data_IF_135723588608
#
_entry.id   IF_135723588608
#
_cell.length_a   1.000
_cell.length_b   1.000
_cell.length_c   1.000
_cell.angle_alpha   90.00
_cell.angle_beta   90.00
_cell.angle_gamma   90.00
#
_symmetry.space_group_name_H-M   'P 1'
#
loop_
_entity.id
_entity.type
_entity.pdbx_description
1 polymer ?
#
# COMPACT_ATOMS: atom_id res chain seq x y z
N UNK A 1 17.29 -5.23 -11.03
CA UNK A 1 17.12 -6.15 -10.34
C UNK A 1 15.36 -6.45 -11.09
N UNK A 2 15.12 -7.87 -11.34
CA UNK A 2 13.35 -8.44 -11.60
C UNK A 2 12.87 -7.86 -10.47
N UNK A 3 11.57 -7.89 -11.09
CA UNK A 3 10.26 -7.46 -10.02
C UNK A 3 10.23 -8.92 -9.08
N UNK A 4 10.58 -9.95 -9.13
CA UNK A 4 10.16 -11.15 -8.49
C UNK A 4 11.62 -10.96 -7.35
N UNK A 5 12.89 -10.72 -7.67
CA UNK A 5 13.75 -10.86 -6.85
C UNK A 5 13.90 -9.46 -5.80
N UNK A 6 12.92 -8.26 -6.52
CA UNK A 6 12.25 -7.24 -5.52
C UNK A 6 11.80 -7.68 -4.36
N UNK A 7 10.50 -8.82 -4.87
CA UNK A 7 9.45 -9.04 -4.20
C UNK A 7 9.90 -10.02 -2.73
N UNK A 8 11.03 -10.58 -3.46
CA UNK A 8 11.55 -11.61 -2.41
C UNK A 8 13.01 -11.09 -1.33
N UNK A 9 13.41 -9.44 -1.71
CA UNK A 9 13.91 -8.68 -1.17
C UNK A 9 13.56 -8.44 0.40
N UNK A 10 12.52 -7.61 -0.36
CA UNK A 10 11.29 -7.02 0.27
C UNK A 10 10.80 -8.18 1.75
N UNK A 11 10.21 -9.38 1.07
CA UNK A 11 9.89 -10.52 2.32
C UNK A 11 11.11 -11.08 3.10
N UNK A 12 12.55 -10.73 2.69
CA UNK A 12 13.19 -10.88 3.65
C UNK A 12 13.73 -9.90 4.99
N UNK A 13 13.30 -8.41 4.59
CA UNK A 13 13.09 -7.43 4.96
C UNK A 13 12.16 -7.52 5.80
N UNK A 14 10.72 -7.92 5.86
CA UNK A 14 9.71 -7.56 6.86
C UNK A 14 10.23 -9.04 7.65
N UNK A 15 10.59 -9.97 6.99
CA UNK A 15 11.06 -11.30 7.79
C UNK A 15 11.99 -11.15 9.58
N UNK A 16 13.05 -10.58 8.97
CA UNK A 16 14.05 -9.81 9.43
C UNK A 16 13.81 -8.16 10.45
N UNK A 17 12.63 -7.64 10.49
CA UNK A 17 11.90 -6.51 11.18
C UNK A 17 10.83 -7.29 12.17
N UNK A 18 10.35 -8.28 11.86
CA UNK A 18 8.94 -9.12 13.06
C UNK A 18 8.88 -10.31 12.88
N UNK A 19 8.01 -9.94 14.14
CA UNK A 19 7.52 -11.73 14.63
C UNK A 19 6.48 -12.29 13.88
N UNK A 20 6.58 -13.22 13.97
CA UNK A 20 5.10 -14.18 12.93
C UNK A 20 4.65 -15.24 13.58
N UNK A 21 3.21 -15.35 13.83
CA UNK A 21 2.69 -16.32 14.18
C UNK A 21 2.87 -17.66 13.06
N UNK A 22 2.48 -18.81 13.51
CA UNK A 22 2.44 -19.65 12.58
C UNK A 22 1.37 -19.54 11.31
N UNK A 23 1.41 -18.80 10.61
CA UNK A 23 -0.37 -18.29 9.90
C UNK A 23 0.49 -17.48 8.77
N UNK A 24 0.33 -17.71 7.54
CA UNK A 24 0.52 -17.19 5.81
C UNK A 24 -0.39 -15.89 6.56
N UNK A 25 0.09 -14.56 5.44
CA UNK A 25 0.07 -13.63 5.47
C UNK A 25 0.33 -12.72 4.22
N UNK A 26 -0.27 -11.29 4.04
CA UNK A 26 -0.03 -11.32 2.51
C UNK A 26 1.34 -9.62 2.64
N UNK A 27 2.00 -9.30 2.34
CA UNK A 27 3.04 -8.06 2.47
C UNK A 27 2.32 -7.06 0.86
N UNK A 28 1.79 -6.05 0.64
CA UNK A 28 1.90 -5.41 0.16
C UNK A 28 3.18 -4.35 0.39
N UNK A 29 4.18 -3.98 -0.63
CA UNK A 29 4.54 -2.72 -1.42
C UNK A 29 4.41 -2.06 -2.39
N UNK A 30 3.63 -0.35 -2.32
CA UNK A 30 3.92 0.24 -3.33
C UNK A 30 4.52 1.42 -3.16
N UNK A 31 5.58 1.16 -4.39
CA UNK A 31 6.70 2.28 -4.49
C UNK A 31 6.37 3.24 -6.04
N UNK A 32 7.48 3.73 -6.06
CA UNK A 32 7.29 4.86 -7.15
C UNK A 32 6.81 4.55 -8.65
N UNK A 33 7.61 3.07 -8.85
CA UNK A 33 7.03 2.46 -10.31
C UNK A 33 6.28 1.08 -10.48
N UNK A 34 6.21 0.17 -8.93
CA UNK A 34 5.88 -1.03 -8.97
C UNK A 34 4.66 -1.38 -8.00
N UNK A 35 4.13 -2.39 -7.87
CA UNK A 35 3.80 -2.84 -6.86
C UNK A 35 3.92 -4.29 -6.02
N UNK A 36 4.19 -4.85 -5.06
CA UNK A 36 5.01 -5.90 -5.22
C UNK A 36 3.33 -6.50 -4.22
N UNK A 37 2.91 -7.27 -4.46
CA UNK A 37 2.35 -8.63 -3.40
C UNK A 37 2.98 -9.63 -3.33
N UNK A 38 2.98 -10.42 -2.27
CA UNK A 38 3.72 -11.29 -1.71
C UNK A 38 2.74 -12.12 -0.52
N UNK A 39 2.40 -13.75 -1.11
CA UNK A 39 1.93 -14.45 0.27
C UNK A 39 3.14 -15.09 0.44
N UNK A 40 3.14 -15.01 2.37
CA UNK A 40 4.47 -15.84 2.30
C UNK A 40 3.65 -16.68 3.98
N UNK A 41 4.64 -16.88 4.77
CA UNK A 41 4.96 -17.52 6.35
C UNK A 41 6.00 -17.29 6.61
N UNK A 42 6.24 -17.63 7.78
CA UNK A 42 7.26 -17.21 8.56
C UNK A 42 8.84 -18.10 7.75
N UNK A 43 8.43 -19.43 6.99
CA UNK A 43 9.37 -20.33 6.53
C UNK A 43 9.45 -19.82 4.64
N UNK A 44 8.66 -19.55 4.12
CA UNK A 44 8.39 -19.48 2.90
C UNK A 44 7.59 -18.34 1.94
N UNK A 45 8.16 -17.74 1.19
CA UNK A 45 7.62 -16.57 -0.02
C UNK A 45 6.89 -17.69 -0.72
N UNK A 46 5.86 -18.06 -0.64
CA UNK A 46 4.80 -19.17 -1.12
C UNK A 46 4.31 -18.80 -2.56
N UNK A 47 3.96 -16.87 -2.67
CA UNK A 47 3.83 -16.57 -4.12
C UNK A 47 4.36 -15.25 -4.00
N UNK A 48 5.15 -14.67 -5.25
CA UNK A 48 5.70 -13.49 -5.51
C UNK A 48 5.01 -12.66 -6.67
N UNK A 49 4.70 -11.61 -6.55
CA UNK A 49 4.35 -10.81 -7.60
C UNK A 49 4.89 -9.33 -7.73
N UNK A 50 4.83 -8.65 -9.09
CA UNK A 50 4.78 -7.49 -9.47
C UNK A 50 4.21 -6.77 -10.16
N UNK A 51 3.36 -5.83 -9.99
CA UNK A 51 2.75 -4.99 -10.85
C UNK A 51 3.78 -3.61 -11.32
N UNK A 52 3.20 -3.65 -12.46
CA UNK A 52 4.11 -2.16 -12.82
C UNK A 52 3.07 -0.92 -13.11
N UNK A 53 2.70 -0.90 -11.53
CA UNK A 53 1.61 0.16 -11.13
C UNK A 53 1.94 0.95 -10.00
N UNK A 54 2.46 1.90 -10.04
CA UNK A 54 3.07 2.72 -8.49
C UNK A 54 2.72 4.00 -8.85
N UNK A 55 2.97 4.58 -7.04
CA UNK A 55 2.61 5.85 -6.90
C UNK A 55 2.69 7.04 -8.12
N UNK A 56 3.93 6.81 -8.03
CA UNK A 56 4.57 8.21 -9.13
C UNK A 56 4.16 7.68 -10.74
N UNK A 57 4.01 6.61 -11.11
CA UNK A 57 3.74 6.36 -12.19
C UNK A 57 1.91 6.13 -12.48
N UNK A 58 1.46 5.90 -11.73
CA UNK A 58 -0.18 6.51 -11.34
C UNK A 58 -0.41 8.02 -11.86
N UNK A 59 0.83 8.71 -10.76
CA UNK A 59 0.73 10.39 -10.76
C UNK A 59 0.59 10.66 -12.11
N UNK A 60 1.49 10.36 -12.76
CA UNK A 60 2.06 10.85 -14.21
C UNK A 60 1.09 10.61 -15.19
N UNK A 61 0.71 9.28 -15.51
CA UNK A 61 -0.06 8.70 -16.01
C UNK A 61 -1.74 9.54 -16.08
N UNK A 62 -1.80 10.07 -15.08
CA UNK A 62 -3.44 10.01 -14.68
C UNK A 62 -3.78 10.85 -13.85
N UNK A 63 -2.63 11.77 -13.05
CA UNK A 63 -3.12 13.04 -12.81
C UNK A 63 -1.85 14.38 -13.14
N UNK A 64 -1.52 14.52 -13.69
CA UNK A 64 -0.72 15.57 -14.31
C UNK A 64 -1.60 16.81 -14.71
N UNK A 65 -2.93 17.08 -14.70
CA UNK A 65 -3.94 18.02 -15.02
C UNK A 65 -4.49 18.62 -13.54
N UNK A 66 -3.99 18.90 -12.36
CA UNK A 66 -5.13 19.21 -11.36
C UNK A 66 -6.05 18.19 -10.07
N UNK A 67 -6.79 18.78 -9.26
CA UNK A 67 -7.78 17.92 -8.52
C UNK A 67 -8.15 16.67 -9.15
N UNK A 68 -8.19 15.36 -8.54
CA UNK A 68 -9.03 14.17 -8.97
C UNK A 68 -10.62 14.40 -9.24
N UNK A 69 -10.91 14.24 -9.99
CA UNK A 69 -12.60 14.58 -10.94
C UNK A 69 -13.26 13.20 -10.04
N UNK A 70 -14.24 13.25 -9.57
CA UNK A 70 -15.43 11.53 -9.53
C UNK A 70 -15.04 10.90 -10.46
N UNK A 71 -14.81 11.33 -11.76
CA UNK A 71 -15.00 10.62 -13.14
C UNK A 71 -13.57 9.78 -12.90
N UNK A 72 -12.67 10.43 -13.16
CA UNK A 72 -11.28 10.39 -12.96
C UNK A 72 -10.87 9.13 -11.82
N UNK A 73 -11.37 9.48 -10.77
CA UNK A 73 -11.56 8.72 -9.33
C UNK A 73 -11.39 7.11 -9.76
N UNK A 74 -12.75 6.78 -10.46
CA UNK A 74 -13.53 5.85 -10.52
C UNK A 74 -13.05 5.09 -11.87
N UNK A 75 -12.37 6.39 -12.62
CA UNK A 75 -11.74 5.12 -13.56
C UNK A 75 -10.02 4.79 -13.53
N UNK A 76 -9.27 5.69 -12.57
CA UNK A 76 -8.52 5.71 -11.60
C UNK A 76 -7.78 3.95 -10.77
N UNK A 77 -9.85 4.00 -10.02
CA UNK A 77 -9.89 2.72 -9.05
C UNK A 77 -9.97 1.26 -9.83
N UNK A 78 -11.11 1.76 -10.97
CA UNK A 78 -11.09 0.59 -12.19
C UNK A 78 -9.40 0.30 -13.01
N UNK A 79 -8.63 1.22 -13.15
CA UNK A 79 -7.44 0.54 -13.95
C UNK A 79 -6.94 -0.08 -12.64
N UNK A 80 -6.63 0.30 -11.32
CA UNK A 80 -5.49 -0.55 -10.72
C UNK A 80 -6.38 -1.50 -10.10
N UNK A 81 -7.52 -2.04 -10.08
CA UNK A 81 -8.07 -3.22 -9.98
C UNK A 81 -8.10 -4.25 -11.11
N UNK A 82 -8.41 -3.60 -12.01
CA UNK A 82 -7.96 -4.54 -13.14
C UNK A 82 -6.02 -5.28 -13.48
N UNK A 83 -5.00 -4.47 -13.18
CA UNK A 83 -3.80 -3.97 -12.94
C UNK A 83 -3.49 -5.25 -11.72
N UNK A 84 -4.31 -4.71 -10.78
CA UNK A 84 -3.59 -5.75 -10.14
C UNK A 84 -4.37 -7.34 -9.82
N UNK A 85 -5.62 -7.01 -10.75
CA UNK A 85 -6.07 -8.59 -10.74
C UNK A 85 -5.42 -9.97 -11.15
N UNK A 86 -4.25 -10.10 -11.71
CA UNK A 86 -3.77 -10.98 -11.94
C UNK A 86 -2.49 -11.45 -10.94
N UNK A 87 -2.23 -10.60 -10.13
CA UNK A 87 -1.50 -10.63 -8.83
C UNK A 87 -2.32 -11.31 -7.41
N UNK A 88 -3.47 -10.60 -7.35
CA UNK A 88 -4.50 -11.01 -6.32
C UNK A 88 -5.11 -12.49 -7.02
N UNK A 89 -5.03 -12.76 -8.04
CA UNK A 89 -5.75 -14.26 -8.48
C UNK A 89 -4.65 -15.18 -8.10
N UNK A 90 -3.24 -15.02 -8.58
CA UNK A 90 -1.89 -15.70 -8.24
C UNK A 90 -2.01 -16.08 -6.63
N UNK A 91 -2.48 -14.87 -5.58
CA UNK A 91 -2.15 -15.03 -4.33
C UNK A 91 -3.68 -15.66 -3.51
N UNK A 92 -4.80 -15.34 -4.19
CA UNK A 92 -5.83 -16.43 -3.96
C UNK A 92 -5.63 -17.82 -4.12
N UNK A 93 -4.70 -18.02 -5.49
CA UNK A 93 -4.61 -19.66 -5.50
C UNK A 93 -3.68 -20.73 -4.91
N UNK A 94 -2.96 -19.96 -4.31
CA UNK A 94 -2.24 -20.27 -3.38
C UNK A 94 -2.57 -20.19 -2.43
N UNK A 95 -3.18 -18.97 -1.53
CA UNK A 95 -3.54 -19.09 -0.23
C UNK A 95 -4.14 -20.68 0.32
N UNK A 96 -3.62 -21.14 1.44
CA UNK A 96 -4.61 -22.40 1.98
C UNK A 96 -5.30 -21.97 3.10
N UNK A 97 -6.96 -22.01 2.78
CA UNK A 97 -8.07 -22.32 4.06
C UNK A 97 -8.83 -20.90 3.72
N UNK A 98 -9.55 -20.92 4.77
CA UNK A 98 -10.41 -19.71 4.57
C UNK A 98 -10.30 -18.77 5.67
N UNK A 99 -9.14 -18.81 6.49
CA UNK A 99 -8.97 -17.54 7.43
C UNK A 99 -8.77 -16.36 7.08
N UNK A 100 -9.09 -15.02 7.15
CA UNK A 100 -8.98 -13.65 6.39
C UNK A 100 -7.36 -14.08 7.17
N UNK A 101 -6.40 -13.23 6.11
CA UNK A 101 -4.64 -12.94 6.05
C UNK A 101 -4.77 -11.78 6.19
N UNK A 102 -3.70 -11.81 7.86
CA UNK A 102 -3.05 -10.28 7.70
C UNK A 102 -2.44 -10.01 6.50
N UNK A 103 -2.61 -8.59 6.39
CA UNK A 103 -2.10 -7.50 5.73
C UNK A 103 -0.82 -6.77 6.05
N UNK A 104 0.32 -6.81 5.34
CA UNK A 104 1.38 -5.91 6.37
C UNK A 104 1.94 -5.19 5.04
N UNK A 105 2.18 -3.72 4.86
CA UNK A 105 2.10 -2.95 4.14
C UNK A 105 3.62 -2.23 4.65
N UNK A 106 4.62 -2.33 3.55
CA UNK A 106 6.01 -1.63 3.45
C UNK A 106 5.58 -0.49 2.81
N UNK A 107 7.64 0.23 2.45
CA UNK A 107 7.81 1.27 1.84
C UNK A 107 6.78 2.83 3.13
N UNK A 108 7.52 3.95 1.34
CA UNK A 108 6.83 4.91 1.90
C UNK A 108 5.61 5.45 1.93
N UNK A 109 5.08 4.86 1.28
CA UNK A 109 3.45 4.71 0.71
C UNK A 109 2.72 4.15 2.00
N UNK A 110 2.90 3.21 2.57
CA UNK A 110 2.62 2.83 3.89
C UNK A 110 2.77 3.82 5.38
N UNK A 111 4.50 4.03 4.99
CA UNK A 111 4.89 5.20 6.34
C UNK A 111 3.75 5.99 6.29
N UNK A 112 3.47 7.13 5.06
CA UNK A 112 3.01 8.00 5.09
C UNK A 112 1.02 7.33 5.14
N UNK A 113 0.86 6.63 4.43
CA UNK A 113 -0.61 5.91 5.56
C UNK A 113 -0.88 6.08 6.89
N UNK A 114 0.21 5.48 7.62
CA UNK A 114 0.04 4.85 8.99
C UNK A 114 0.46 6.64 9.57
N UNK A 115 1.20 7.17 9.20
CA UNK A 115 0.89 8.50 9.87
C UNK A 115 -0.49 9.16 10.11
N UNK A 116 -0.68 9.25 8.86
CA UNK A 116 -2.29 9.62 8.14
C UNK A 116 -3.45 9.27 9.27
N UNK A 117 -3.45 8.05 9.54
CA UNK A 117 -4.35 7.39 9.90
C UNK A 117 -4.15 7.96 11.61
N UNK A 118 -2.98 7.37 12.21
CA UNK A 118 -2.45 8.01 13.70
C UNK A 118 -3.23 9.19 13.69
N UNK A 119 -2.35 10.36 13.02
CA UNK A 119 -3.11 11.80 13.16
C UNK A 119 -4.51 11.48 13.48
N UNK A 120 -5.39 11.07 12.27
CA UNK A 120 -6.71 11.09 12.52
C UNK A 120 -6.90 10.67 13.52
N UNK A 121 -6.82 9.63 14.51
CA UNK A 121 -7.46 9.26 15.27
C UNK A 121 -6.93 9.53 16.40
N UNK A 122 -6.02 11.04 16.26
CA UNK A 122 -5.30 11.78 17.31
C UNK A 122 -4.35 10.71 18.46
N UNK A 123 -4.04 10.00 18.13
CA UNK A 123 -3.00 8.86 18.55
C UNK A 123 -1.68 9.71 18.50
N UNK A 124 -1.09 9.99 19.78
CA UNK A 124 0.41 10.80 19.20
C UNK A 124 1.46 9.39 18.48
N UNK A 125 2.48 10.14 18.17
CA UNK A 125 3.31 10.04 17.30
C UNK A 125 4.04 8.67 17.76
N UNK A 126 3.29 7.44 17.63
CA UNK A 126 4.05 6.46 18.17
C UNK A 126 4.84 5.71 16.26
N UNK A 127 6.19 4.83 17.21
CA UNK A 127 6.82 4.25 16.32
C UNK A 127 6.03 3.28 15.10
N UNK A 128 5.79 3.72 14.21
CA UNK A 128 4.79 3.33 12.28
C UNK A 128 5.46 1.74 12.76
N UNK A 129 6.81 1.39 13.59
CA UNK A 129 6.89 0.17 12.79
C UNK A 129 6.03 -0.69 13.79
N UNK A 130 5.13 -1.69 13.25
CA UNK A 130 3.98 -2.86 13.51
C UNK A 130 3.31 -2.08 14.01
N UNK A 131 3.01 -0.62 13.65
CA UNK A 131 1.76 0.07 13.41
C UNK A 131 0.46 -0.96 13.26
N UNK A 132 -0.79 -1.15 13.76
CA UNK A 132 -1.60 -1.81 12.99
C UNK A 132 -2.73 -0.90 12.96
N UNK A 133 -3.14 -1.17 12.30
CA UNK A 133 -5.14 -0.27 11.81
C UNK A 133 -6.10 -1.13 11.42
N UNK A 134 -7.32 -0.93 11.43
CA UNK A 134 -8.20 -1.24 10.27
C UNK A 134 -8.64 -0.91 9.27
N UNK A 135 -8.89 -1.37 8.27
CA UNK A 135 -9.35 -1.02 6.47
C UNK A 135 -10.19 -0.15 6.78
N UNK A 136 -11.24 0.06 7.75
CA UNK A 136 -11.76 1.60 7.91
C UNK A 136 -10.81 2.51 8.02
N UNK A 137 -9.76 1.95 9.12
CA UNK A 137 -9.29 3.81 9.47
C UNK A 137 -8.63 4.24 8.02
N UNK A 138 -7.82 3.32 7.00
CA UNK A 138 -7.48 3.75 5.71
C UNK A 138 -8.58 3.99 4.70
N UNK A 139 -10.13 3.51 5.07
CA UNK A 139 -10.85 3.94 4.20
C UNK A 139 -11.22 5.53 4.00
N UNK A 140 -11.39 5.92 5.78
CA UNK A 140 -11.71 7.38 6.05
C UNK A 140 -10.49 8.19 5.94
N UNK A 141 -9.51 8.14 5.99
CA UNK A 141 -8.23 9.02 5.06
C UNK A 141 -8.57 9.15 3.70
N UNK A 142 -8.78 7.92 2.89
CA UNK A 142 -8.41 8.05 1.66
C UNK A 142 -9.70 8.94 1.77
N UNK A 143 -10.91 9.20 2.03
CA UNK A 143 -12.59 9.83 1.52
C UNK A 143 -11.86 11.01 1.91
N UNK A 144 -11.30 11.51 2.94
CA UNK A 144 -10.51 13.14 3.11
C UNK A 144 -9.75 13.42 2.55
N UNK A 145 -8.34 12.47 1.99
CA UNK A 145 -7.72 13.41 0.54
C UNK A 145 -8.26 13.25 -0.52
N UNK A 146 -9.45 12.24 -0.97
CA UNK A 146 -9.70 12.51 -2.11
C UNK A 146 -10.25 14.20 -2.11
N UNK A 147 -11.37 14.47 -1.44
CA UNK A 147 -12.12 16.14 -1.20
C UNK A 147 -11.20 17.09 -0.88
N UNK A 148 -9.88 16.97 -0.34
CA UNK A 148 -8.62 17.89 -0.69
C UNK A 148 -8.07 18.44 -1.97
N UNK A 149 -7.92 19.32 -2.25
CA UNK A 149 -6.83 19.98 -4.03
C UNK A 149 -5.24 19.61 -2.66
N UNK A 150 -4.37 19.36 -3.98
CA UNK A 150 -3.17 19.30 -3.62
C UNK A 150 -2.38 20.44 -2.73
N UNK A 151 -2.86 21.19 -2.55
CA UNK A 151 -2.48 22.39 -1.88
C UNK A 151 -2.51 22.08 -0.70
N UNK A 152 -3.77 21.62 -0.29
CA UNK A 152 -4.32 21.82 1.23
C UNK A 152 -3.46 20.51 1.61
N UNK A 153 -3.69 19.28 1.17
CA UNK A 153 -2.78 18.13 1.47
C UNK A 153 -1.21 18.30 1.83
N UNK A 154 -0.59 19.45 1.29
CA UNK A 154 0.73 19.52 1.22
C UNK A 154 0.77 20.80 2.91
N UNK A 155 0.03 20.97 3.21
CA UNK A 155 -0.52 21.35 4.37
C UNK A 155 -0.54 20.46 5.64
N UNK A 156 -0.52 19.68 5.40
CA UNK A 156 -0.55 18.05 6.32
C UNK A 156 1.26 18.14 6.75
N UNK A 157 0.99 18.62 8.16
CA UNK A 157 1.96 18.32 8.79
C UNK A 157 3.29 16.87 8.99
N UNK A 158 2.65 15.55 8.44
CA UNK A 158 3.15 14.31 8.98
C UNK A 158 3.24 13.97 7.56
N UNK A 159 2.98 14.72 6.59
CA UNK A 159 3.21 14.48 5.00
C UNK A 159 4.79 15.54 4.28
N UNK A 160 5.58 14.89 4.23
CA UNK A 160 6.31 15.66 2.99
C UNK A 160 6.00 16.40 1.70
N UNK A 161 6.38 17.55 1.46
CA UNK A 161 5.45 17.79 -0.04
C UNK A 161 5.84 17.03 -1.14
N UNK A 162 6.87 16.23 -1.56
CA UNK A 162 7.01 15.15 -2.06
C UNK A 162 5.72 13.94 -1.96
N UNK A 163 5.52 13.90 -0.87
CA UNK A 163 4.51 12.56 -0.50
C UNK A 163 2.93 12.91 -0.57
N UNK A 164 2.64 14.52 -0.75
CA UNK A 164 1.88 15.31 -0.65
C UNK A 164 1.58 14.96 -2.08
N UNK A 165 2.29 14.84 -3.17
CA UNK A 165 1.90 14.91 -4.69
C UNK A 165 1.33 14.17 -5.32
N UNK A 166 2.23 12.53 -4.18
CA UNK A 166 1.47 10.73 -4.68
C UNK A 166 0.58 10.10 -4.03
N UNK A 167 0.43 11.34 -2.19
CA UNK A 167 -0.14 9.75 -1.90
C UNK A 167 -2.12 9.69 -2.20
#
# INVERSE_FOLDING_TARGET
ISGSEEARLIYLGVLSGMSFEDQSFVIIDIGGGSTELILADKKDAIALTSSRIGAVRLKNDFLNKGSITSERSSFLTTFIKGSLEPSVRKIKSRSKGDKPLSMIATSGTATSLGNLISDDLGESKQKLHGYKFKRENLQNVLEKLIKLPVSEIKKIPSLSERRAEII
#
